data_IF_102461470097
#
_entry.id   IF_102461470097
#
_cell.length_a   1.000
_cell.length_b   1.000
_cell.length_c   1.000
_cell.angle_alpha   90.00
_cell.angle_beta   90.00
_cell.angle_gamma   90.00
#
_symmetry.space_group_name_H-M   'P 1'
#
loop_
_entity.id
_entity.type
_entity.pdbx_description
1 polymer ?
#
# COMPACT_ATOMS: atom_id res chain seq x y z
N UNK A 1 -20.69 29.89 14.06
CA UNK A 1 -19.62 29.38 14.12
C UNK A 1 -18.87 29.72 13.01
N UNK A 2 -18.06 30.72 12.30
CA UNK A 2 -17.29 31.20 11.56
C UNK A 2 -16.22 29.72 11.12
N UNK A 3 -16.27 29.31 9.98
CA UNK A 3 -15.38 28.34 8.99
C UNK A 3 -13.92 28.95 9.50
N UNK A 4 -13.67 27.53 9.96
CA UNK A 4 -12.32 27.61 10.11
C UNK A 4 -11.55 27.77 9.09
N UNK A 5 -10.35 28.58 8.54
CA UNK A 5 -9.77 28.63 7.58
C UNK A 5 -9.49 26.99 7.74
N UNK A 6 -9.24 26.51 6.39
CA UNK A 6 -8.97 24.63 6.11
C UNK A 6 -6.99 25.50 6.47
N UNK A 7 -6.27 24.45 7.29
CA UNK A 7 -5.29 24.65 7.91
C UNK A 7 -4.32 24.53 6.51
N UNK A 8 -3.17 25.02 5.49
CA UNK A 8 -3.20 24.68 4.57
C UNK A 8 -2.27 23.20 4.14
N UNK A 9 -2.15 22.98 5.30
CA UNK A 9 -1.15 21.50 5.40
C UNK A 9 -2.24 20.60 4.97
N UNK A 10 -3.21 20.33 4.87
CA UNK A 10 -4.93 19.85 5.16
C UNK A 10 -4.63 19.73 3.55
N UNK A 11 -5.03 21.17 2.74
CA UNK A 11 -5.12 21.08 1.09
C UNK A 11 -4.08 20.61 0.55
N UNK A 12 -3.18 20.45 0.95
CA UNK A 12 -1.35 19.70 0.25
C UNK A 12 -1.91 18.16 0.25
N UNK A 13 -1.88 17.95 1.95
CA UNK A 13 -2.45 16.60 2.12
C UNK A 13 -3.35 15.85 0.88
N UNK A 14 -4.29 16.51 0.98
CA UNK A 14 -5.15 15.76 0.36
C UNK A 14 -5.37 16.01 -1.51
N UNK A 15 -4.23 16.88 -1.80
CA UNK A 15 -3.25 17.10 -3.17
C UNK A 15 -2.96 15.56 -3.31
N UNK A 16 -1.53 15.57 -2.60
CA UNK A 16 -1.14 14.58 -2.36
C UNK A 16 -1.27 13.07 -2.51
N UNK A 17 -2.59 13.11 -1.50
CA UNK A 17 -3.56 11.72 -1.42
C UNK A 17 -3.68 11.26 -3.17
N UNK A 18 -4.70 12.14 -3.36
CA UNK A 18 -5.09 12.51 -4.79
C UNK A 18 -4.70 11.75 -5.91
N UNK A 19 -3.17 12.65 -6.10
CA UNK A 19 -1.97 12.41 -6.97
C UNK A 19 -1.38 10.73 -6.66
N UNK A 20 -0.96 10.49 -5.62
CA UNK A 20 -0.84 9.07 -5.50
C UNK A 20 -1.81 7.77 -5.61
N UNK A 21 -3.12 8.28 -5.59
CA UNK A 21 -4.12 7.52 -5.93
C UNK A 21 -4.33 7.27 -7.61
N UNK A 22 -3.84 8.48 -8.28
CA UNK A 22 -4.13 8.19 -9.84
C UNK A 22 -2.88 7.19 -9.98
N UNK A 23 -1.56 7.91 -9.34
CA UNK A 23 -0.62 6.81 -10.00
C UNK A 23 -0.48 5.66 -9.92
N UNK A 24 -1.54 5.29 -8.24
CA UNK A 24 -1.38 3.57 -8.54
C UNK A 24 -3.33 2.97 -8.97
N UNK A 25 -3.86 3.51 -9.46
CA UNK A 25 -4.55 3.24 -9.94
C UNK A 25 -4.04 2.82 -11.53
N UNK A 26 -3.87 3.97 -12.26
CA UNK A 26 -2.86 3.70 -13.39
C UNK A 26 -1.55 2.46 -13.23
N UNK A 27 -0.93 1.89 -12.05
CA UNK A 27 0.11 0.98 -12.35
C UNK A 27 -0.09 -0.24 -13.04
N UNK A 28 -1.30 -0.97 -13.28
CA UNK A 28 -1.22 -2.04 -13.38
C UNK A 28 -0.82 -2.18 -15.35
N UNK A 29 -1.59 -0.85 -15.44
CA UNK A 29 -1.51 -0.42 -17.21
C UNK A 29 0.36 0.25 -17.77
N UNK A 30 1.08 0.27 -16.70
CA UNK A 30 2.05 0.71 -16.95
C UNK A 30 3.31 -0.83 -16.43
N UNK A 31 2.70 -1.53 -15.68
CA UNK A 31 3.57 -2.96 -15.73
C UNK A 31 3.01 -4.04 -16.99
N UNK A 32 1.90 -3.38 -16.95
CA UNK A 32 1.65 -4.05 -18.93
C UNK A 32 2.18 -3.72 -20.22
N UNK A 33 3.30 -2.48 -19.62
CA UNK A 33 4.49 -1.95 -20.88
C UNK A 33 5.67 -2.31 -20.95
N UNK A 34 5.83 -3.35 -19.57
CA UNK A 34 7.23 -3.79 -19.62
C UNK A 34 7.25 -5.54 -19.97
N UNK A 35 8.47 -5.63 -20.41
CA UNK A 35 8.49 -7.09 -21.02
C UNK A 35 8.18 -8.44 -19.79
N UNK A 36 8.29 -9.26 -20.10
CA UNK A 36 7.73 -10.54 -18.81
C UNK A 36 9.02 -10.28 -17.79
N UNK A 37 9.83 -10.49 -18.03
CA UNK A 37 10.93 -10.97 -16.87
C UNK A 37 10.98 -9.87 -15.61
N UNK A 38 10.97 -8.26 -16.59
CA UNK A 38 11.15 -7.08 -16.10
C UNK A 38 9.79 -6.87 -14.82
N UNK A 39 8.61 -7.20 -15.71
CA UNK A 39 7.33 -6.97 -14.98
C UNK A 39 7.34 -8.09 -13.56
N UNK A 40 8.01 -8.90 -13.99
CA UNK A 40 7.77 -10.03 -12.88
C UNK A 40 8.84 -9.11 -11.50
N UNK A 41 9.89 -8.66 -11.86
CA UNK A 41 10.76 -8.36 -10.97
C UNK A 41 9.76 -7.08 -10.72
N UNK A 42 9.59 -6.47 -10.91
CA UNK A 42 8.28 -5.20 -10.91
C UNK A 42 7.53 -5.45 -9.40
N UNK A 43 6.51 -6.26 -9.97
CA UNK A 43 5.89 -7.30 -9.36
C UNK A 43 6.33 -7.79 -7.78
N UNK A 44 7.97 -8.29 -7.73
CA UNK A 44 8.52 -8.89 -6.56
C UNK A 44 8.86 -7.81 -5.54
N UNK A 45 9.44 -6.49 -6.22
CA UNK A 45 9.64 -5.53 -5.38
C UNK A 45 8.43 -4.77 -4.65
N UNK A 46 6.89 -5.01 -5.42
CA UNK A 46 5.68 -4.12 -5.04
C UNK A 46 5.15 -5.31 -3.73
N UNK A 47 5.53 -6.22 -4.00
CA UNK A 47 4.57 -7.74 -2.90
C UNK A 47 4.77 -6.82 -1.46
N UNK A 48 5.84 -6.41 -0.98
CA UNK A 48 6.05 -5.95 0.86
C UNK A 48 4.94 -4.88 0.79
N UNK A 49 4.53 -4.46 -0.23
CA UNK A 49 3.66 -2.90 0.11
C UNK A 49 2.59 -3.85 0.05
N UNK A 50 2.09 -4.45 -0.89
CA UNK A 50 0.62 -4.81 -1.61
C UNK A 50 0.29 -6.22 -0.62
N UNK A 51 1.29 -7.54 0.21
CA UNK A 51 0.87 -8.23 1.03
C UNK A 51 0.82 -7.72 2.27
N UNK A 52 -0.20 -7.99 2.75
CA UNK A 52 -0.19 -8.45 4.58
C UNK A 52 1.43 -8.71 4.79
N UNK A 53 1.58 -8.32 5.83
CA UNK A 53 2.82 -8.85 6.98
C UNK A 53 2.39 -10.64 6.90
N UNK A 54 3.47 -10.94 6.61
CA UNK A 54 3.38 -13.03 6.88
C UNK A 54 3.91 -12.28 8.37
N UNK A 55 2.96 -13.18 9.60
CA UNK A 55 3.83 -13.64 10.57
C UNK A 55 4.11 -14.99 10.74
N UNK A 56 5.19 -15.82 11.01
CA UNK A 56 5.60 -17.44 11.05
C UNK A 56 4.81 -17.51 12.18
N UNK A 57 3.51 -18.08 12.27
CA UNK A 57 3.15 -18.92 13.30
C UNK A 57 3.69 -20.14 13.81
N UNK A 58 4.17 -20.62 14.60
CA UNK A 58 3.98 -21.59 15.11
C UNK A 58 3.05 -22.54 15.52
N UNK A 59 3.35 -24.02 15.19
CA UNK A 59 2.14 -25.39 15.55
C UNK A 59 1.64 -24.82 16.68
N UNK A 60 1.92 -24.16 18.01
CA UNK A 60 0.86 -24.23 19.17
C UNK A 60 0.87 -22.47 19.31
N UNK A 61 0.46 -22.33 18.39
CA UNK A 61 -0.01 -20.31 18.16
C UNK A 61 -1.75 -20.58 18.64
N UNK A 62 -1.95 -19.95 19.46
CA UNK A 62 -3.19 -20.29 19.68
C UNK A 62 -3.72 -21.55 20.69
N UNK A 63 -3.05 -22.39 21.18
CA UNK A 63 -3.41 -22.84 22.26
C UNK A 63 -3.43 -22.59 23.17
N UNK A 64 -4.23 -23.03 23.97
CA UNK A 64 -4.29 -22.46 25.31
C UNK A 64 -3.20 -22.76 26.55
N UNK A 65 -2.41 -21.66 27.47
CA UNK A 65 -1.87 -21.74 28.16
C UNK A 65 -1.92 -23.03 29.24
N UNK A 66 -1.27 -24.16 29.17
CA UNK A 66 -1.14 -24.92 30.26
C UNK A 66 -0.96 -24.29 31.50
N UNK A 67 -2.37 -25.16 32.73
CA UNK A 67 -2.93 -24.44 33.65
C UNK A 67 -2.09 -25.29 34.69
#
# INVERSE_FOLDING_TARGET
>A
MEPKEPVLTATLRDTLKETMQKEMEGLPGLLERLPPIERINAICKLMPFAFPKIETITATDGEPEKW
#
